data_IF_073680723510
#
_entry.id   IF_073680723510
#
_cell.length_a   1.000
_cell.length_b   1.000
_cell.length_c   1.000
_cell.angle_alpha   90.00
_cell.angle_beta   90.00
_cell.angle_gamma   90.00
#
_symmetry.space_group_name_H-M   'P 1'
#
loop_
_entity.id
_entity.type
_entity.pdbx_description
1 polymer ?
#
# COMPACT_ATOMS: atom_id res chain seq x y z
N UNK A 1 20.22 -6.79 -5.90
CA UNK A 1 19.08 -6.58 -5.63
C UNK A 1 18.52 -5.68 -4.52
N UNK A 2 18.08 -4.49 -5.22
CA UNK A 2 17.82 -3.89 -3.83
C UNK A 2 17.04 -4.62 -2.65
N UNK A 3 16.46 -5.50 -2.49
CA UNK A 3 15.92 -6.33 -1.49
C UNK A 3 17.00 -7.16 -0.56
N UNK A 4 18.26 -7.27 -1.07
CA UNK A 4 19.24 -7.66 -0.46
C UNK A 4 20.19 -6.77 0.11
N UNK A 5 20.18 -5.72 0.26
CA UNK A 5 21.33 -4.59 0.79
C UNK A 5 21.14 -4.74 2.04
N UNK A 6 22.32 -4.01 2.48
CA UNK A 6 22.94 -4.61 4.33
C UNK A 6 22.40 -3.46 4.43
N UNK A 7 21.66 -2.10 4.27
CA UNK A 7 21.22 -1.11 4.68
C UNK A 7 20.15 -0.23 4.13
N UNK A 8 18.79 -0.63 4.98
CA UNK A 8 17.42 -0.06 4.43
C UNK A 8 17.22 -0.48 3.25
N UNK A 9 17.23 -2.43 3.20
CA UNK A 9 17.16 -2.72 1.80
C UNK A 9 14.81 -2.59 1.17
N UNK A 10 14.94 -2.85 0.03
CA UNK A 10 13.26 -2.44 -0.86
C UNK A 10 12.90 -3.77 -0.20
N UNK A 11 12.36 -4.04 1.09
CA UNK A 11 11.46 -5.13 1.44
C UNK A 11 9.80 -4.40 1.49
N UNK A 12 8.89 -5.06 1.45
CA UNK A 12 7.79 -4.83 1.96
C UNK A 12 7.37 -4.73 3.75
N UNK A 13 6.94 -4.25 4.65
CA UNK A 13 6.62 -4.62 5.72
C UNK A 13 5.76 -4.81 6.29
N UNK A 14 5.88 -5.63 7.53
CA UNK A 14 4.57 -6.69 7.76
C UNK A 14 3.45 -6.24 7.89
N UNK A 15 3.15 -5.02 7.75
CA UNK A 15 1.66 -4.32 8.09
C UNK A 15 1.45 -3.69 6.73
N UNK A 16 2.73 -3.74 5.90
CA UNK A 16 2.48 -3.22 4.37
C UNK A 16 1.37 -4.01 3.61
N UNK A 17 0.53 -3.46 2.77
CA UNK A 17 -1.09 -3.51 2.07
C UNK A 17 0.17 -3.45 0.72
N UNK A 18 0.44 -4.71 -0.45
CA UNK A 18 0.71 -4.20 -1.21
C UNK A 18 -0.55 -4.37 -2.02
N UNK A 19 -0.52 -3.53 -3.39
CA UNK A 19 -1.33 -2.74 -3.94
C UNK A 19 -0.99 -2.86 -5.59
N UNK A 20 -1.40 -3.09 -6.63
CA UNK A 20 -1.08 -3.61 -8.00
C UNK A 20 -2.09 -2.64 -8.61
N UNK A 21 -1.06 -1.74 -9.50
CA UNK A 21 -1.93 -0.59 -9.94
C UNK A 21 -1.65 -1.00 -11.93
N UNK A 22 -1.15 -2.01 -11.82
CA UNK A 22 -0.46 -2.29 -13.15
C UNK A 22 -1.83 -1.56 -14.71
N UNK A 23 -2.60 -1.40 -13.98
CA UNK A 23 -4.02 -1.81 -15.39
C UNK A 23 -5.28 -0.24 -14.60
N UNK A 24 -4.11 0.55 -13.86
CA UNK A 24 -4.98 1.97 -13.03
C UNK A 24 -4.38 3.13 -13.30
N UNK A 25 -4.90 4.33 -13.85
CA UNK A 25 -4.54 5.15 -14.24
C UNK A 25 -4.23 5.56 -12.99
N UNK A 26 -3.83 7.64 -13.16
CA UNK A 26 -3.24 7.91 -11.50
C UNK A 26 -4.71 8.17 -10.68
N UNK A 27 -5.58 8.94 -11.36
CA UNK A 27 -6.90 9.01 -10.74
C UNK A 27 -7.57 7.74 -10.03
N UNK A 28 -7.81 6.72 -10.71
CA UNK A 28 -8.20 5.46 -10.05
C UNK A 28 -7.31 4.91 -8.71
N UNK A 29 -5.72 5.23 -8.78
CA UNK A 29 -5.12 4.77 -8.08
C UNK A 29 -5.58 5.64 -6.72
N UNK A 30 -5.27 6.88 -6.88
CA UNK A 30 -5.61 7.90 -5.52
C UNK A 30 -6.92 7.37 -4.90
N UNK A 31 -8.34 7.13 -5.94
CA UNK A 31 -9.37 6.94 -5.35
C UNK A 31 -9.33 5.82 -4.33
N UNK A 32 -9.06 4.29 -5.25
CA UNK A 32 -8.82 3.51 -4.46
C UNK A 32 -8.06 3.30 -3.05
N UNK A 33 -6.46 4.10 -3.07
CA UNK A 33 -6.43 4.20 -1.54
C UNK A 33 -7.23 4.97 -0.65
N UNK A 34 -7.73 5.94 -1.16
CA UNK A 34 -8.76 6.98 -0.29
C UNK A 34 -9.69 5.97 0.79
N UNK A 35 -10.52 5.11 -0.41
CA UNK A 35 -11.23 3.91 0.29
C UNK A 35 -11.04 3.25 0.95
N UNK A 36 -9.69 2.99 0.52
CA UNK A 36 -9.26 1.42 1.23
C UNK A 36 -8.44 2.15 2.95
N UNK A 37 -8.18 3.29 3.04
CA UNK A 37 -8.04 3.80 4.13
C UNK A 37 -9.02 4.21 5.17
N UNK A 38 -10.24 4.84 4.83
CA UNK A 38 -11.37 5.02 5.02
C UNK A 38 -12.03 3.76 6.16
N UNK A 39 -11.99 2.55 4.88
CA UNK A 39 -11.95 1.46 5.87
C UNK A 39 -11.75 0.94 6.83
N UNK A 40 -10.27 0.77 6.99
CA UNK A 40 -9.26 0.53 7.68
C UNK A 40 -9.55 1.35 8.93
N UNK A 41 -9.89 3.07 9.06
CA UNK A 41 -10.08 3.74 10.15
C UNK A 41 -11.48 3.26 10.26
N UNK A 42 -12.09 3.26 9.58
CA UNK A 42 -13.76 2.74 10.28
C UNK A 42 -13.98 2.17 11.18
N UNK A 43 -13.19 0.25 10.58
CA UNK A 43 -12.75 -1.09 11.28
C UNK A 43 -12.24 -1.02 12.54
N UNK A 44 -11.69 -0.14 12.67
CA UNK A 44 -10.99 -0.08 14.02
C UNK A 44 -11.82 0.89 15.22
N UNK A 45 -13.04 1.24 14.59
CA UNK A 45 -13.83 2.03 15.76
C UNK A 45 -14.57 1.18 16.16
N UNK A 46 -14.88 0.06 16.35
CA UNK A 46 -15.49 -1.32 16.59
C UNK A 46 -14.42 -2.37 17.62
#
# INVERSE_FOLDING_TARGET
>A
TDSNRSSDPLKQADDAILVDTSDMNFDEQVAFISQKIEQLISQQKT
#
